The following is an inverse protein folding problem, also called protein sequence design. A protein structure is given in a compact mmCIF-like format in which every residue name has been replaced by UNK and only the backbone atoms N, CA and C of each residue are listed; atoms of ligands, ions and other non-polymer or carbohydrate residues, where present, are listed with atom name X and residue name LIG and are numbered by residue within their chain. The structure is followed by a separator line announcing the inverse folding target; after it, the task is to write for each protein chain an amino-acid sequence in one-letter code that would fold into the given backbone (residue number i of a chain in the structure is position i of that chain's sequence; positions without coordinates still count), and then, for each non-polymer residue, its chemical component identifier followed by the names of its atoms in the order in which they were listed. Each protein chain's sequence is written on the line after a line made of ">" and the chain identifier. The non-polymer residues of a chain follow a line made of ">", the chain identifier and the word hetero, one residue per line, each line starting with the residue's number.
data_IF_122365200615
#
_entry.id   IF_122365200615
#
_cell.length_a   1.000
_cell.length_b   1.000
_cell.length_c   1.000
_cell.angle_alpha   90.00
_cell.angle_beta   90.00
_cell.angle_gamma   90.00
#
_symmetry.space_group_name_H-M   'P 1'
#
loop_
_entity.id
_entity.type
_entity.pdbx_description
1 polymer ?
#
# COMPACT_ATOMS: atom_id res chain seq x y z
N UNK A 1 6.63 24.06 20.80
CA UNK A 1 7.32 23.52 22.42
C UNK A 1 8.58 22.96 21.50
N UNK A 2 9.68 24.37 21.04
CA UNK A 2 10.97 23.69 19.96
C UNK A 2 11.82 22.74 21.04
N UNK A 3 12.23 21.24 20.23
CA UNK A 3 12.82 20.83 20.99
C UNK A 3 14.49 21.01 20.63
N UNK A 4 14.90 21.72 21.59
CA UNK A 4 16.29 22.43 21.71
C UNK A 4 17.60 20.86 21.93
N UNK A 5 17.68 20.37 20.37
CA UNK A 5 18.90 19.10 20.17
C UNK A 5 18.45 18.49 19.31
N UNK A 6 16.99 18.47 18.35
CA UNK A 6 16.96 17.32 17.81
C UNK A 6 17.23 17.87 16.56
N UNK A 7 17.72 19.16 16.44
CA UNK A 7 18.90 19.58 14.72
C UNK A 7 20.33 18.93 14.26
N UNK A 8 20.50 19.11 15.84
CA UNK A 8 21.99 18.21 16.96
C UNK A 8 22.11 16.58 16.22
N UNK A 9 20.98 16.18 16.58
CA UNK A 9 20.95 14.61 16.47
C UNK A 9 20.71 14.35 15.22
N UNK A 10 20.24 14.96 14.11
CA UNK A 10 19.53 15.53 13.13
C UNK A 10 20.93 15.36 12.08
N UNK A 11 21.40 16.47 12.83
CA UNK A 11 23.06 16.53 12.07
C UNK A 11 24.10 15.43 12.20
N UNK A 12 24.13 15.00 13.33
CA UNK A 12 25.30 13.81 13.75
C UNK A 12 24.68 12.38 13.53
N UNK A 13 23.43 12.41 13.43
CA UNK A 13 22.87 11.12 12.70
C UNK A 13 23.47 11.22 10.67
N UNK A 14 23.09 12.35 10.17
CA UNK A 14 23.90 12.46 9.00
C UNK A 14 24.80 12.38 8.56
N UNK A 15 26.00 13.14 9.97
CA UNK A 15 27.46 13.23 9.90
C UNK A 15 28.03 11.47 9.78
N UNK A 16 27.07 10.90 10.74
CA UNK A 16 27.72 9.39 10.88
C UNK A 16 26.88 8.30 10.08
N UNK A 17 25.92 8.67 9.64
CA UNK A 17 25.18 7.78 8.69
C UNK A 17 24.91 8.30 7.42
N UNK A 18 25.78 7.81 6.48
CA UNK A 18 25.75 8.13 5.07
C UNK A 18 23.53 8.44 4.33
N UNK A 19 23.57 9.26 4.36
CA UNK A 19 22.46 9.81 3.02
C UNK A 19 22.05 8.11 2.41
N UNK A 20 22.73 7.77 1.94
CA UNK A 20 23.08 6.33 1.16
C UNK A 20 22.11 5.33 1.99
N UNK A 21 22.56 5.00 3.06
CA UNK A 21 22.24 4.46 4.74
C UNK A 21 20.76 4.77 4.75
N UNK A 22 20.34 5.89 5.05
CA UNK A 22 19.31 6.05 5.52
C UNK A 22 18.18 5.43 4.46
N UNK A 23 18.46 5.88 3.09
CA UNK A 23 17.73 6.01 1.92
C UNK A 23 17.57 4.11 1.78
N UNK A 24 18.44 3.33 2.28
CA UNK A 24 18.17 2.16 2.24
C UNK A 24 17.46 1.95 3.25
N UNK A 25 17.38 2.48 4.46
CA UNK A 25 16.91 2.37 5.50
C UNK A 25 15.45 2.31 5.40
N UNK A 26 14.96 3.36 4.89
CA UNK A 26 13.53 4.13 4.34
C UNK A 26 12.56 3.20 2.94
N UNK A 27 14.30 2.23 2.58
CA UNK A 27 13.05 1.59 1.47
C UNK A 27 12.94 0.09 2.12
N UNK A 28 13.86 -0.01 2.99
CA UNK A 28 13.42 -1.52 3.29
C UNK A 28 11.98 -1.27 4.30
N UNK A 29 11.85 0.11 5.22
CA UNK A 29 11.05 0.12 5.98
C UNK A 29 9.76 0.17 4.88
N UNK A 30 9.83 1.17 4.03
CA UNK A 30 8.67 0.87 2.98
C UNK A 30 8.05 -0.31 2.15
N UNK A 31 9.60 -0.88 2.32
CA UNK A 31 8.54 -2.36 1.75
C UNK A 31 8.02 -3.10 2.31
N UNK A 32 8.78 -3.19 3.67
CA UNK A 32 7.63 -4.00 4.33
C UNK A 32 6.02 -3.56 4.51
N UNK A 33 6.47 -2.38 4.86
CA UNK A 33 4.95 -1.90 4.57
C UNK A 33 3.76 -2.16 3.34
N UNK A 34 4.57 -2.07 2.10
CA UNK A 34 3.64 -2.42 0.78
C UNK A 34 3.75 -4.05 0.97
N UNK A 35 4.09 -5.02 1.79
CA UNK A 35 4.40 -6.63 1.84
C UNK A 35 2.95 -6.39 3.05
N UNK A 36 3.09 -6.03 4.00
CA UNK A 36 1.86 -6.08 5.07
C UNK A 36 0.75 -5.46 4.74
N UNK A 37 0.51 -4.62 3.48
CA UNK A 37 -0.77 -3.71 2.73
C UNK A 37 -1.08 -5.01 1.75
N UNK A 38 0.01 -5.32 0.94
CA UNK A 38 -0.78 -6.33 0.27
C UNK A 38 -1.54 -7.76 1.09
N UNK A 39 -0.63 -8.08 1.93
CA UNK A 39 -1.52 -9.58 2.75
C UNK A 39 -2.68 -9.34 3.59
N UNK A 40 -3.04 -7.83 3.54
CA UNK A 40 -4.51 -7.24 4.45
C UNK A 40 -5.15 -7.18 2.98
N UNK A 41 -4.45 -6.85 2.47
CA UNK A 41 -5.85 -6.43 1.15
C UNK A 41 -5.87 -8.02 0.68
N UNK A 42 -4.78 -8.96 0.56
CA UNK A 42 -5.12 -10.41 0.22
C UNK A 42 -6.43 -10.55 1.08
N UNK A 43 -6.31 -10.60 2.44
CA UNK A 43 -7.78 -11.32 3.43
C UNK A 43 -8.81 -10.80 3.23
N UNK A 44 -9.02 -9.44 2.37
CA UNK A 44 -10.42 -9.10 2.20
C UNK A 44 -10.90 -9.01 0.83
N UNK A 45 -9.48 -9.78 -0.34
CA UNK A 45 -10.15 -9.72 -1.54
C UNK A 45 -10.97 -10.95 -1.53
N UNK A 46 -12.07 -11.12 -2.83
CA UNK A 46 -13.10 -12.06 -2.77
C UNK A 46 -12.42 -12.88 -3.76
N UNK A 47 -12.11 -14.72 -3.28
CA UNK A 47 -11.50 -15.37 -4.23
C UNK A 47 -12.45 -16.53 -4.38
N UNK A 48 -12.91 -16.62 -5.75
CA UNK A 48 -13.64 -17.68 -6.41
C UNK A 48 -13.01 -19.08 -6.11
N UNK A 49 -14.37 -20.33 -5.65
CA UNK A 49 -13.59 -21.39 -5.59
C UNK A 49 -13.01 -21.83 -7.45
N UNK A 50 -13.38 -21.14 -8.18
CA UNK A 50 -13.07 -22.03 -9.11
C UNK A 50 -12.63 -21.07 -10.38
N UNK A 51 -11.65 -20.75 -10.80
CA UNK A 51 -11.08 -20.10 -11.74
C UNK A 51 -11.68 -19.94 -13.16
N UNK A 52 -11.70 -21.34 -13.73
CA UNK A 52 -12.07 -21.37 -15.02
C UNK A 52 -13.56 -20.69 -15.44
N UNK A 53 -15.06 -20.68 -14.25
CA UNK A 53 -16.12 -19.88 -13.98
C UNK A 53 -15.48 -18.11 -14.48
N UNK A 54 -14.45 -17.86 -13.54
CA UNK A 54 -13.66 -16.48 -13.23
C UNK A 54 -13.49 -15.89 -14.88
N UNK A 55 -13.93 -14.41 -14.63
CA UNK A 55 -13.86 -13.47 -16.19
C UNK A 55 -14.98 -13.33 -16.90
N UNK A 56 -15.22 -12.75 -18.39
CA UNK A 56 -16.31 -12.15 -18.88
C UNK A 56 -16.54 -13.17 -19.22
N UNK A 57 -18.23 -13.08 -18.93
CA UNK A 57 -19.15 -14.22 -19.73
C UNK A 57 -19.83 -13.24 -21.32
N UNK A 58 -20.21 -14.34 -21.97
CA UNK A 58 -21.52 -13.99 -22.81
C UNK A 58 -22.25 -15.04 -22.86
N UNK A 59 -23.28 -14.64 -22.97
CA UNK A 59 -24.56 -15.88 -23.15
C UNK A 59 -24.33 -17.35 -22.27
N UNK A 60 -23.76 -16.54 -21.04
CA UNK A 60 -23.45 -17.98 -20.20
C UNK A 60 -22.10 -19.06 -20.85
N UNK A 61 -21.28 -18.73 -21.44
CA UNK A 61 -20.14 -19.46 -21.28
C UNK A 61 -18.67 -18.43 -20.84
N UNK A 62 -17.91 -18.56 -20.59
CA UNK A 62 -16.14 -17.95 -20.29
C UNK A 62 -15.76 -17.51 -21.61
N UNK A 63 -15.73 -16.24 -21.61
CA UNK A 63 -15.02 -15.79 -22.77
C UNK A 63 -13.01 -16.31 -23.12
N UNK A 64 -12.72 -16.21 -21.89
CA UNK A 64 -11.50 -15.98 -21.48
C UNK A 64 -11.18 -16.24 -19.63
N UNK A 65 -10.77 -17.30 -19.19
CA UNK A 65 -10.81 -17.59 -17.49
C UNK A 65 -9.54 -16.69 -17.58
N UNK A 66 -9.14 -15.85 -16.45
CA UNK A 66 -8.31 -15.34 -15.91
C UNK A 66 -7.18 -16.72 -16.00
N UNK A 67 -6.03 -16.35 -15.90
CA UNK A 67 -4.77 -17.01 -15.82
C UNK A 67 -4.71 -17.62 -14.01
N UNK A 68 -4.79 -16.76 -13.02
CA UNK A 68 -4.54 -16.90 -11.72
C UNK A 68 -5.62 -15.61 -11.16
N UNK A 69 -6.03 -16.02 -10.12
CA UNK A 69 -7.46 -14.87 -9.09
C UNK A 69 -6.10 -13.73 -9.16
N UNK A 70 -6.98 -12.57 -8.57
CA UNK A 70 -6.07 -11.37 -8.23
C UNK A 70 -5.64 -11.40 -6.89
N UNK A 71 -5.79 -11.83 -6.06
CA UNK A 71 -5.71 -12.31 -4.60
C UNK A 71 -4.51 -12.67 -4.95
N UNK A 72 -4.08 -13.90 -6.03
CA UNK A 72 -2.57 -14.14 -6.06
C UNK A 72 -1.94 -13.65 -6.73
N UNK A 73 -1.82 -12.17 -7.20
CA UNK A 73 -1.60 -11.62 -8.06
C UNK A 73 -1.45 -10.13 -7.76
N UNK A 74 -1.02 -9.77 -6.41
CA UNK A 74 -1.23 -8.58 -6.21
C UNK A 74 -0.51 -7.65 -6.25
N UNK A 75 0.11 -6.55 -7.15
CA UNK A 75 1.18 -5.81 -7.95
C UNK A 75 1.86 -5.15 -6.66
N UNK A 76 3.17 -5.39 -6.48
CA UNK A 76 3.93 -4.50 -6.05
C UNK A 76 4.70 -4.08 -6.48
N UNK A 77 4.92 -2.83 -6.56
CA UNK A 77 5.79 -1.19 -7.16
C UNK A 77 7.34 -1.58 -6.88
N UNK A 78 8.00 -1.50 -7.61
CA UNK A 78 9.59 -0.99 -6.46
C UNK A 78 9.33 0.00 -6.11
N UNK A 79 9.87 0.34 -4.78
CA UNK A 79 10.20 1.78 -3.98
C UNK A 79 10.65 2.57 -4.90
N UNK A 80 9.95 3.94 -5.15
CA UNK A 80 10.91 4.90 -5.37
C UNK A 80 11.03 6.01 -3.90
N UNK A 81 12.38 6.98 -4.45
CA UNK A 81 12.37 8.31 -3.54
C UNK A 81 12.64 9.73 -4.44
N UNK A 82 11.94 10.62 -3.77
CA UNK A 82 12.24 11.82 -4.29
C UNK A 82 11.94 12.48 -3.72
N UNK A 83 12.93 14.14 -3.71
CA UNK A 83 12.74 15.03 -2.95
C UNK A 83 12.65 14.64 -1.36
N UNK A 84 13.56 13.97 -0.92
CA UNK A 84 14.04 13.21 0.21
C UNK A 84 12.69 12.45 0.60
N UNK A 85 11.51 12.42 -0.10
CA UNK A 85 10.59 11.30 0.66
C UNK A 85 11.01 9.48 -0.33
N UNK A 86 10.74 8.39 0.69
CA UNK A 86 10.44 7.37 0.09
C UNK A 86 9.06 6.70 0.28
N UNK A 87 8.47 5.95 -1.00
CA UNK A 87 7.46 6.38 -1.00
C UNK A 87 7.27 4.61 -2.11
N UNK A 88 5.67 3.89 -1.57
CA UNK A 88 5.83 2.08 -2.82
C UNK A 88 4.70 2.48 -2.83
N UNK A 89 3.80 1.15 -3.64
CA UNK A 89 2.18 2.00 -4.14
C UNK A 89 2.19 0.12 -4.36
N UNK A 90 1.10 -0.77 -4.14
CA UNK A 90 0.44 -1.51 -4.17
C UNK A 90 -0.71 -1.76 -4.74
N UNK A 91 -1.18 -2.57 -5.52
CA UNK A 91 -2.49 -2.75 -6.32
C UNK A 91 -2.10 -2.37 -7.90
N UNK A 92 -3.29 -2.75 -8.64
CA UNK A 92 -3.03 -2.21 -10.39
C UNK A 92 -3.35 -0.71 -10.43
N UNK A 93 -2.54 -0.11 -11.58
CA UNK A 93 -2.70 1.59 -11.51
C UNK A 93 -3.48 1.86 -12.46
N UNK A 94 -4.02 3.09 -12.25
CA UNK A 94 -4.97 3.53 -12.94
C UNK A 94 -5.46 3.45 -14.88
N UNK A 95 -4.24 3.28 -15.15
CA UNK A 95 -3.87 2.96 -16.25
C UNK A 95 -3.15 1.43 -16.91
N UNK A 96 -3.18 0.71 -15.34
CA UNK A 96 -3.55 -0.49 -15.93
C UNK A 96 -4.23 -1.42 -16.66
N UNK A 97 -3.60 -1.97 -17.73
CA UNK A 97 -5.15 -2.94 -18.52
C UNK A 97 -4.62 -4.52 -18.20
N UNK A 98 -3.55 -5.11 -17.56
CA UNK A 98 -3.35 -6.17 -17.44
C UNK A 98 -4.44 -7.34 -16.76
N UNK A 99 -4.03 -8.33 -16.69
CA UNK A 99 -4.91 -9.12 -16.76
C UNK A 99 -5.26 -8.52 -14.69
N UNK A 100 -6.73 -9.32 -14.18
CA UNK A 100 -6.87 -8.57 -13.17
C UNK A 100 -6.68 -6.90 -12.59
N UNK A 101 -6.33 -6.10 -13.61
CA UNK A 101 -6.88 -4.56 -13.08
C UNK A 101 -8.35 -4.24 -13.09
N UNK A 102 -8.97 -5.47 -13.59
CA UNK A 102 -10.55 -4.75 -12.48
C UNK A 102 -10.43 -4.44 -11.19
N UNK A 103 -9.74 -5.26 -10.62
CA UNK A 103 -9.89 -5.23 -8.74
C UNK A 103 -9.29 -3.71 -8.36
N UNK A 104 -8.57 -2.40 -9.29
CA UNK A 104 -8.55 -1.10 -9.12
C UNK A 104 -9.96 -0.63 -8.37
N UNK A 105 -11.00 -1.35 -9.15
CA UNK A 105 -12.01 -1.07 -9.05
C UNK A 105 -13.49 -1.53 -8.19
N UNK A 106 -12.64 -2.14 -7.33
CA UNK A 106 -13.57 -3.29 -6.43
C UNK A 106 -13.58 -2.45 -5.23
N UNK A 107 -15.08 -1.84 -5.66
CA UNK A 107 -15.71 -1.09 -4.75
C UNK A 107 -16.69 -2.16 -3.74
N UNK A 108 -15.92 -2.54 -2.61
CA UNK A 108 -17.19 -2.80 -1.99
C UNK A 108 -18.10 -1.69 -1.18
N UNK A 109 -19.24 -2.02 -2.17
CA UNK A 109 -20.55 -1.94 -1.54
C UNK A 109 -22.04 -1.85 -2.70
N UNK A 110 -23.12 -1.45 -2.17
CA UNK A 110 -24.01 -1.82 -3.39
C UNK A 110 -23.70 -0.09 -4.03
N UNK A 111 -23.45 0.11 -5.50
CA UNK A 111 -23.97 1.27 -6.19
C UNK A 111 -25.59 1.41 -5.93
N UNK A 112 -25.24 2.44 -4.94
CA UNK A 112 -27.46 3.04 -4.54
C UNK A 112 -27.58 3.02 -5.91
N UNK A 113 -26.95 3.49 -7.14
CA UNK A 113 -27.34 3.80 -8.34
C UNK A 113 -28.23 2.13 -8.94
N UNK A 114 -27.94 1.45 -8.75
CA UNK A 114 -28.42 -0.04 -8.91
C UNK A 114 -29.74 0.29 -9.04
N UNK A 115 -30.35 0.47 -7.44
CA UNK A 115 -31.66 0.12 -7.26
C UNK A 115 -32.91 0.87 -7.97
N UNK A 116 -33.53 1.18 -8.35
CA UNK A 116 -35.26 1.12 -9.08
C UNK A 116 -35.23 2.65 -8.44
N UNK A 117 -34.73 2.13 -7.26
CA UNK A 117 -35.44 3.30 -6.08
C UNK A 117 -34.40 4.73 -6.36
N UNK A 118 -33.24 4.94 -6.73
CA UNK A 118 -32.34 5.88 -6.86
C UNK A 118 -32.25 6.43 -7.75
N UNK A 119 -32.42 6.56 -8.83
CA UNK A 119 -32.63 7.08 -10.44
C UNK A 119 -33.06 8.29 -9.95
N UNK A 120 -33.71 9.11 -9.68
CA UNK A 120 -34.18 10.38 -9.17
C UNK A 120 -33.51 11.22 -8.14
N UNK A 121 -32.54 10.74 -7.81
CA UNK A 121 -31.93 11.34 -5.92
C UNK A 121 -30.49 11.70 -6.83
N UNK A 122 -30.20 12.99 -6.60
CA UNK A 122 -28.40 13.22 -6.60
C UNK A 122 -27.95 12.70 -5.23
N UNK A 123 -27.29 11.46 -5.39
CA UNK A 123 -26.23 11.12 -4.51
C UNK A 123 -24.83 12.08 -4.09
N UNK A 124 -24.84 12.14 -3.16
CA UNK A 124 -23.61 12.69 -3.19
C UNK A 124 -22.36 12.10 -3.32
N UNK A 125 -21.37 12.87 -4.31
CA UNK A 125 -20.18 12.34 -4.82
C UNK A 125 -19.07 11.74 -3.98
N UNK A 126 -19.48 10.88 -3.17
CA UNK A 126 -18.40 10.37 -1.98
C UNK A 126 -17.50 9.97 -2.83
N UNK A 127 -16.02 10.32 -2.50
CA UNK A 127 -15.23 10.09 -2.86
C UNK A 127 -15.06 8.09 -2.94
N UNK A 128 -15.02 7.24 -4.02
CA UNK A 128 -15.35 5.84 -3.86
C UNK A 128 -13.50 5.47 -3.75
N UNK A 129 -13.26 5.09 -1.82
CA UNK A 129 -11.95 4.96 -1.51
C UNK A 129 -12.27 2.87 -1.85
N UNK A 130 -11.46 2.76 -3.05
CA UNK A 130 -11.36 1.50 -3.33
C UNK A 130 -10.40 0.51 -2.60
N UNK A 131 -10.46 -0.66 -2.62
CA UNK A 131 -9.90 -1.81 -1.65
C UNK A 131 -8.69 -1.39 -1.21
N UNK A 132 -7.99 -0.93 -1.77
CA UNK A 132 -6.28 -0.36 -1.58
C UNK A 132 -6.58 0.88 -0.19
N UNK A 133 -7.18 1.31 -0.30
CA UNK A 133 -7.29 2.35 0.71
C UNK A 133 -7.63 1.71 1.88
N UNK A 134 -8.33 0.89 2.20
CA UNK A 134 -8.79 0.71 3.50
C UNK A 134 -7.68 0.14 3.92
N UNK A 135 -6.36 -0.37 3.62
CA UNK A 135 -4.83 -0.55 4.22
C UNK A 135 -4.06 0.32 4.42
N UNK A 136 -4.62 1.56 4.06
CA UNK A 136 -3.76 2.57 4.33
C UNK A 136 -3.41 3.12 5.85
N UNK A 137 -4.29 3.12 6.85
CA UNK A 137 -4.90 3.06 7.88
C UNK A 137 -3.72 2.06 8.73
N UNK A 138 -3.90 1.11 8.49
CA UNK A 138 -3.31 0.14 9.10
C UNK A 138 -1.86 -0.13 8.50
N UNK A 139 -1.76 -0.26 7.10
CA UNK A 139 -0.03 -0.02 6.50
C UNK A 139 0.53 1.20 7.13
N UNK A 140 -0.01 2.46 7.66
CA UNK A 140 1.08 3.63 8.20
C UNK A 140 1.12 3.58 9.36
N UNK A 141 0.41 2.69 10.55
CA UNK A 141 0.54 2.35 11.80
C UNK A 141 1.61 1.11 11.77
N UNK A 142 1.83 0.25 10.78
CA UNK A 142 2.87 -0.65 11.17
C UNK A 142 4.11 0.13 10.39
N UNK A 143 4.09 0.73 9.48
CA UNK A 143 5.50 1.64 9.06
C UNK A 143 5.90 2.80 9.98
N UNK A 144 4.83 3.44 10.67
CA UNK A 144 5.34 3.94 12.33
C UNK A 144 6.28 2.96 13.01
N UNK A 145 5.38 1.91 13.36
CA UNK A 145 6.33 1.01 14.61
C UNK A 145 7.46 0.78 14.20
N UNK A 146 7.41 -0.18 12.65
CA UNK A 146 8.60 -0.34 12.14
C UNK A 146 9.74 0.61 12.04
N UNK A 147 9.43 1.92 11.76
CA UNK A 147 9.85 3.06 11.49
C UNK A 147 10.69 3.40 13.03
N UNK A 148 10.04 3.31 13.94
CA UNK A 148 10.27 3.55 15.25
C UNK A 148 11.84 2.99 15.99
N UNK A 149 11.39 1.62 15.56
CA UNK A 149 12.11 0.40 15.96
C UNK A 149 13.94 0.28 15.09
N UNK A 150 13.16 0.25 14.00
CA UNK A 150 14.54 0.38 13.09
C UNK A 150 15.79 1.82 13.11
N UNK A 151 14.82 3.29 12.93
CA UNK A 151 15.38 4.43 14.02
C UNK A 151 16.23 4.56 15.00
N UNK A 152 15.66 3.59 16.07
CA UNK A 152 16.03 3.31 17.29
C UNK A 152 17.75 2.37 17.47
N UNK A 153 17.32 1.60 16.62
CA UNK A 153 18.53 0.90 16.53
C UNK A 153 19.55 1.55 15.85
N UNK A 154 19.45 2.36 14.56
CA UNK A 154 20.47 3.02 14.20
C UNK A 154 21.09 4.03 14.94
N UNK A 155 19.97 4.94 15.93
CA UNK A 155 20.41 5.92 16.97
C UNK A 155 21.30 5.31 17.49
N UNK A 156 21.10 3.76 18.52
CA UNK A 156 22.01 3.30 19.22
C UNK A 156 23.10 3.13 18.69
N UNK A 157 23.49 2.53 18.05
CA UNK A 157 24.35 2.50 16.84
C UNK A 157 25.63 3.38 16.58
N UNK A 158 24.63 5.01 16.37
CA UNK A 158 25.34 5.86 16.56
C UNK A 158 25.82 6.80 18.01
N UNK A 159 24.82 6.51 18.57
CA UNK A 159 25.29 7.13 19.76
C UNK A 159 25.26 6.39 20.84
N UNK A 160 25.04 5.03 20.59
CA UNK A 160 25.34 4.05 22.28
C UNK A 160 26.90 3.85 22.38
N UNK A 161 27.93 4.10 21.49
CA UNK A 161 28.94 3.73 21.26
C UNK A 161 29.99 4.77 21.96
N UNK A 162 29.46 5.99 22.28
CA UNK A 162 29.78 6.97 22.97
C UNK A 162 30.35 6.78 24.39
N UNK A 163 29.13 5.76 24.93
CA UNK A 163 29.25 5.32 26.44
C UNK A 163 30.10 4.20 26.99
N UNK A 164 30.48 3.61 26.04
CA UNK A 164 32.03 2.69 26.48
C UNK A 164 33.91 3.05 26.32
#
# INVERSE_FOLDING_TARGET
>A
MDFEGFADVQKKLLEETSEAELKKLNKKIIRAGQEQGAEIIKRSMPKSMDLEKSGPQRSGKPRKAPSDHAVDQIPIDNVKSTNGQTFGFIGWRPSDNEENFYAKFFEEGVDEHTTPYNYNRKVPRIPKLGLFNKANKEVATFINEIGLAEYSKKLEEVFGSDNQ
#
